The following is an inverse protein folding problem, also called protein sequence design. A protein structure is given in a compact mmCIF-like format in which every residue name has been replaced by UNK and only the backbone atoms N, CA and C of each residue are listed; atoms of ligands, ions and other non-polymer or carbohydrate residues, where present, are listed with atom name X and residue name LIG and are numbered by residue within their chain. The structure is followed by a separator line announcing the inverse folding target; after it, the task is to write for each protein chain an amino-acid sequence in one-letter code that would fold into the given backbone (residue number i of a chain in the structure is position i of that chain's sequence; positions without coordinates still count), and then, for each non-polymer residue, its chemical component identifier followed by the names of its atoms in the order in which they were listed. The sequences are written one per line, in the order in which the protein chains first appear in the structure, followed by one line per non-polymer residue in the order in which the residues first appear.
data_IF_979469881334
#
_entry.id   IF_979469881334
#
_cell.length_a   1.000
_cell.length_b   1.000
_cell.length_c   1.000
_cell.angle_alpha   90.00
_cell.angle_beta   90.00
_cell.angle_gamma   90.00
#
_symmetry.space_group_name_H-M   'P 1'
#
loop_
_entity.id
_entity.type
_entity.pdbx_description
1 polymer ?
#
# COMPACT_ATOMS: atom_id res chain seq x y z
N UNK A 1 -65.42 0.67 12.74
CA UNK A 1 -65.84 0.73 14.28
C UNK A 1 -64.38 1.25 14.57
N UNK A 2 -63.44 2.30 14.38
CA UNK A 2 -63.21 4.02 14.93
C UNK A 2 -61.83 3.48 15.27
N UNK A 3 -60.67 3.76 14.89
CA UNK A 3 -60.20 5.30 14.48
C UNK A 3 -59.54 5.71 15.71
N UNK A 4 -58.50 5.98 15.68
CA UNK A 4 -58.01 7.36 16.01
C UNK A 4 -56.16 6.89 15.99
N UNK A 5 -55.96 8.00 15.55
CA UNK A 5 -54.02 8.38 15.42
C UNK A 5 -54.06 9.33 16.34
N UNK A 6 -52.79 9.60 16.79
CA UNK A 6 -51.92 11.03 16.63
C UNK A 6 -50.28 10.55 16.35
N UNK A 7 -49.90 11.41 15.74
CA UNK A 7 -48.32 11.63 15.51
C UNK A 7 -48.85 13.33 15.91
N UNK A 8 -47.20 14.01 16.25
CA UNK A 8 -46.25 13.88 16.30
C UNK A 8 -45.19 14.80 17.71
N UNK A 9 -44.46 14.88 17.41
CA UNK A 9 -43.45 15.40 18.70
C UNK A 9 -42.25 16.04 18.22
N UNK A 10 -41.65 16.66 17.72
CA UNK A 10 -40.33 17.64 17.58
C UNK A 10 -41.18 19.32 18.23
N UNK A 11 -40.28 19.44 19.57
CA UNK A 11 -39.18 20.47 18.98
C UNK A 11 -38.21 20.46 20.39
N UNK A 12 -37.26 21.51 19.96
CA UNK A 12 -36.56 22.38 20.93
C UNK A 12 -34.50 22.54 20.47
N UNK A 13 -35.16 23.41 19.72
CA UNK A 13 -33.32 24.68 19.96
C UNK A 13 -33.43 24.70 21.02
N UNK A 14 -31.85 24.48 20.51
CA UNK A 14 -30.88 25.05 21.56
C UNK A 14 -29.92 26.14 20.48
N UNK A 15 -30.27 27.28 20.21
CA UNK A 15 -29.50 28.14 19.82
C UNK A 15 -28.88 28.72 20.75
N UNK A 16 -27.37 28.54 20.68
CA UNK A 16 -26.46 29.58 21.21
C UNK A 16 -25.07 29.98 20.55
N UNK A 17 -25.51 31.36 20.09
CA UNK A 17 -24.81 32.34 19.71
C UNK A 17 -24.05 32.79 20.68
N UNK A 18 -22.75 32.87 20.66
CA UNK A 18 -21.59 33.59 20.81
C UNK A 18 -20.71 34.33 20.24
N UNK A 19 -20.82 35.75 19.89
CA UNK A 19 -20.14 36.20 19.07
C UNK A 19 -18.72 37.18 19.61
N UNK A 20 -17.74 37.62 19.21
CA UNK A 20 -16.85 38.15 19.75
C UNK A 20 -15.41 37.88 20.02
N UNK A 21 -14.26 38.02 19.67
CA UNK A 21 -13.22 37.72 19.94
C UNK A 21 -11.86 38.05 18.96
N UNK A 22 -11.71 39.05 18.38
CA UNK A 22 -10.95 39.90 17.52
C UNK A 22 -9.34 39.65 18.14
N UNK A 23 -7.98 38.86 17.44
CA UNK A 23 -7.09 39.39 17.76
C UNK A 23 -6.19 38.82 16.23
N UNK A 24 -5.54 40.28 15.54
CA UNK A 24 -4.55 40.56 15.05
C UNK A 24 -3.05 39.66 14.59
N UNK A 25 -3.00 39.10 13.75
CA UNK A 25 -1.47 39.18 13.58
C UNK A 25 -1.10 38.73 12.25
N UNK A 26 -0.51 39.76 11.95
CA UNK A 26 0.09 40.51 10.50
C UNK A 26 1.62 39.38 10.22
N UNK A 27 1.58 38.28 9.44
CA UNK A 27 2.84 37.65 9.17
C UNK A 27 3.33 38.42 7.68
N UNK A 28 4.30 38.58 7.77
CA UNK A 28 5.12 39.86 6.62
C UNK A 28 5.35 38.40 5.13
N UNK A 29 4.99 39.08 4.20
CA UNK A 29 5.60 38.83 2.77
C UNK A 29 6.23 38.98 2.85
N UNK A 30 8.17 38.10 2.56
CA UNK A 30 9.33 38.32 1.50
C UNK A 30 8.73 37.50 0.37
N UNK A 31 8.87 38.53 -0.67
CA UNK A 31 9.37 37.59 -2.41
C UNK A 31 10.65 37.56 -2.53
N UNK A 32 11.17 36.73 -2.40
CA UNK A 32 12.13 36.45 -2.88
C UNK A 32 12.13 36.08 -4.54
N UNK A 33 12.52 36.79 -5.59
CA UNK A 33 12.31 36.64 -7.13
C UNK A 33 13.62 36.36 -7.26
N UNK A 34 14.28 35.30 -8.35
CA UNK A 34 15.15 35.20 -8.85
C UNK A 34 14.98 35.05 -9.91
N UNK A 35 14.69 36.09 -10.78
CA UNK A 35 14.51 36.11 -12.39
C UNK A 35 15.85 35.35 -13.07
N UNK A 36 15.45 34.14 -14.14
CA UNK A 36 16.01 33.59 -14.84
C UNK A 36 17.24 34.66 -15.90
N UNK A 37 17.90 33.99 -16.66
CA UNK A 37 17.49 33.74 -18.01
C UNK A 37 18.11 32.73 -19.20
N UNK A 38 17.36 32.86 -19.79
CA UNK A 38 18.27 32.54 -21.58
C UNK A 38 18.41 30.96 -21.92
N UNK A 39 17.67 30.15 -22.52
CA UNK A 39 17.75 29.31 -23.90
C UNK A 39 18.95 29.63 -24.88
N UNK A 40 19.73 28.63 -25.92
CA UNK A 40 19.30 28.50 -26.80
C UNK A 40 19.30 26.72 -27.39
N UNK A 41 18.43 26.43 -27.97
CA UNK A 41 18.02 25.45 -29.20
C UNK A 41 19.36 24.88 -29.85
N UNK A 42 20.19 23.28 -29.78
CA UNK A 42 20.82 22.81 -30.60
C UNK A 42 20.23 21.56 -30.98
N UNK A 43 19.43 21.55 -32.44
CA UNK A 43 19.18 20.70 -33.72
C UNK A 43 20.39 19.61 -33.72
N UNK A 44 19.64 18.25 -33.92
CA UNK A 44 20.49 17.02 -33.93
C UNK A 44 21.60 16.99 -34.85
N UNK A 45 22.97 16.65 -34.44
CA UNK A 45 24.09 16.04 -35.49
C UNK A 45 24.22 14.29 -35.43
N UNK A 46 23.79 13.95 -36.34
CA UNK A 46 23.88 12.38 -36.12
C UNK A 46 25.59 11.98 -36.53
N UNK A 47 26.10 11.07 -35.93
CA UNK A 47 27.22 10.56 -36.51
C UNK A 47 27.14 9.09 -35.75
N UNK A 48 27.20 7.87 -36.54
CA UNK A 48 27.23 6.57 -36.08
C UNK A 48 28.45 5.85 -35.40
N UNK A 49 28.25 4.85 -34.71
CA UNK A 49 29.00 3.73 -34.48
C UNK A 49 28.69 2.63 -33.74
N UNK A 50 28.13 1.52 -34.28
CA UNK A 50 28.86 0.40 -33.55
C UNK A 50 27.67 -0.40 -32.63
N UNK A 51 26.90 -1.66 -32.85
CA UNK A 51 26.02 -2.74 -32.19
C UNK A 51 27.08 -3.37 -31.58
N UNK A 52 27.16 -4.09 -30.40
CA UNK A 52 27.66 -5.14 -30.63
C UNK A 52 26.59 -6.20 -30.18
N UNK A 53 26.66 -7.52 -31.44
CA UNK A 53 25.77 -8.40 -30.98
C UNK A 53 25.40 -9.49 -29.64
N UNK A 54 24.21 -9.77 -29.80
CA UNK A 54 23.57 -11.00 -28.94
C UNK A 54 25.16 -11.90 -28.51
N UNK A 55 25.16 -12.52 -27.00
CA UNK A 55 25.78 -13.82 -26.79
C UNK A 55 24.73 -13.98 -25.46
N UNK A 56 24.24 -14.70 -25.79
CA UNK A 56 23.12 -15.51 -24.22
C UNK A 56 24.66 -16.46 -23.54
N UNK A 57 24.61 -15.22 -22.37
CA UNK A 57 26.15 -16.41 -21.74
C UNK A 57 24.90 -16.66 -20.51
N UNK A 58 24.90 -18.27 -21.22
CA UNK A 58 24.65 -19.20 -20.02
C UNK A 58 25.95 -19.85 -18.84
N UNK A 59 25.93 -18.63 -17.56
CA UNK A 59 26.55 -18.43 -16.71
C UNK A 59 26.26 -20.45 -16.18
N UNK A 60 27.09 -21.33 -16.40
CA UNK A 60 26.95 -22.52 -16.09
C UNK A 60 28.04 -22.17 -14.84
N UNK A 61 27.74 -21.49 -13.68
CA UNK A 61 28.45 -21.91 -12.06
C UNK A 61 28.88 -22.96 -11.45
N UNK A 62 30.10 -23.79 -11.51
CA UNK A 62 30.46 -24.40 -10.90
C UNK A 62 30.15 -24.81 -9.70
N UNK A 63 29.52 -25.65 -8.78
CA UNK A 63 29.23 -25.07 -7.59
C UNK A 63 30.49 -26.10 -6.60
N UNK A 64 31.06 -25.52 -5.38
CA UNK A 64 31.69 -25.97 -4.85
C UNK A 64 31.65 -25.56 -3.56
N UNK A 65 30.41 -25.93 -2.74
CA UNK A 65 30.79 -25.13 -1.01
C UNK A 65 30.33 -24.88 -0.40
N UNK A 66 29.08 -25.78 0.78
CA UNK A 66 27.94 -25.66 1.87
C UNK A 66 26.89 -24.88 0.91
N UNK A 67 25.24 -25.92 1.36
CA UNK A 67 23.93 -25.69 0.78
C UNK A 67 23.70 -24.49 1.79
N UNK A 68 24.32 -23.49 1.68
CA UNK A 68 23.08 -22.34 2.10
C UNK A 68 21.98 -22.50 1.15
N UNK A 69 20.63 -22.51 2.00
CA UNK A 69 19.30 -22.70 1.65
C UNK A 69 19.47 -21.76 0.49
N UNK A 70 19.22 -21.77 -1.17
CA UNK A 70 18.83 -21.13 -2.31
C UNK A 70 18.02 -20.06 -2.00
N UNK A 71 17.92 -18.97 -1.84
CA UNK A 71 16.73 -17.88 -1.63
C UNK A 71 15.98 -18.20 -2.92
N UNK A 72 14.85 -18.29 -3.03
CA UNK A 72 13.76 -18.80 -4.27
C UNK A 72 13.11 -17.69 -4.66
N UNK A 73 12.95 -16.46 -5.42
CA UNK A 73 12.53 -15.60 -5.31
C UNK A 73 11.45 -16.04 -6.99
N UNK A 74 10.24 -15.24 -6.49
CA UNK A 74 9.25 -15.56 -7.77
C UNK A 74 8.60 -14.27 -7.57
N UNK A 75 7.74 -13.70 -8.78
CA UNK A 75 7.08 -12.37 -9.09
C UNK A 75 6.08 -12.73 -10.25
N UNK A 76 5.58 -11.97 -10.30
CA UNK A 76 3.71 -12.20 -11.46
C UNK A 76 3.79 -11.10 -11.39
N UNK A 77 3.42 -10.62 -12.87
CA UNK A 77 2.20 -8.96 -13.04
C UNK A 77 0.92 -9.97 -13.60
N UNK A 78 -0.27 -9.30 -13.22
CA UNK A 78 -1.54 -9.12 -13.21
C UNK A 78 -2.08 -10.11 -12.92
N UNK A 79 -1.33 -11.33 -12.38
CA UNK A 79 -1.70 -12.89 -11.84
C UNK A 79 -1.14 -12.85 -10.26
N UNK A 80 -1.68 -13.84 -10.00
CA UNK A 80 -0.94 -14.52 -8.16
C UNK A 80 0.07 -15.02 -8.84
N UNK A 81 1.33 -15.07 -8.20
CA UNK A 81 2.57 -16.03 -8.22
C UNK A 81 2.15 -17.44 -7.28
N UNK A 82 2.58 -18.44 -7.80
CA UNK A 82 2.61 -19.91 -7.56
C UNK A 82 3.42 -19.65 -6.05
N UNK A 83 2.67 -19.92 -5.08
CA UNK A 83 3.32 -20.25 -3.39
C UNK A 83 2.66 -19.20 -2.68
N UNK A 84 2.39 -18.17 -3.33
CA UNK A 84 1.78 -17.12 -2.64
C UNK A 84 1.05 -17.39 -1.14
N UNK A 85 1.31 -16.34 -0.06
CA UNK A 85 0.41 -17.20 0.80
C UNK A 85 -1.04 -16.80 1.35
N UNK A 86 -1.79 -17.61 1.10
CA UNK A 86 -3.32 -17.13 0.06
C UNK A 86 -4.08 -17.43 1.24
N UNK A 87 -3.86 -18.26 2.64
CA UNK A 87 -3.88 -17.95 3.99
C UNK A 87 -3.98 -16.83 4.57
N UNK A 88 -2.55 -16.10 4.72
CA UNK A 88 -1.89 -15.27 5.62
C UNK A 88 -2.89 -14.17 5.18
N UNK A 89 -2.41 -14.03 3.71
CA UNK A 89 -2.64 -12.78 2.92
C UNK A 89 -4.17 -12.94 1.61
N UNK A 90 -5.26 -13.10 2.57
CA UNK A 90 -6.17 -13.64 1.28
C UNK A 90 -6.42 -12.03 0.36
N UNK A 91 -6.57 -12.75 -1.11
CA UNK A 91 -7.05 -11.65 -1.71
C UNK A 91 -8.56 -11.34 -1.50
N UNK A 92 -8.80 -9.90 -1.27
CA UNK A 92 -10.52 -9.28 -1.23
C UNK A 92 -11.30 -9.36 -2.64
N UNK A 93 -12.36 -9.77 -2.01
CA UNK A 93 -13.45 -10.44 -3.01
C UNK A 93 -13.92 -8.76 -4.08
N UNK A 94 -13.50 -9.39 -5.26
CA UNK A 94 -13.41 -8.12 -6.60
C UNK A 94 -12.44 -7.46 -6.94
N UNK A 95 -11.49 -7.50 -5.89
CA UNK A 95 -9.79 -7.02 -6.24
C UNK A 95 -8.97 -7.81 -7.86
N UNK A 96 -8.61 -6.40 -8.51
CA UNK A 96 -7.60 -7.16 -9.55
C UNK A 96 -6.45 -6.94 -9.01
N UNK A 97 -5.67 -8.39 -9.16
CA UNK A 97 -4.09 -8.16 -8.89
C UNK A 97 -3.54 -7.69 -9.82
N UNK A 98 -2.16 -6.68 -9.47
CA UNK A 98 -1.84 -5.82 -10.61
C UNK A 98 -0.19 -6.39 -10.31
N UNK A 99 -0.03 -7.06 -9.37
CA UNK A 99 1.22 -7.15 -9.14
C UNK A 99 1.17 -8.51 -7.96
N UNK A 100 2.00 -9.54 -7.74
CA UNK A 100 2.25 -10.26 -6.93
C UNK A 100 3.72 -10.79 -6.75
N UNK A 101 4.36 -11.25 -5.54
CA UNK A 101 5.45 -11.96 -5.37
C UNK A 101 5.80 -12.86 -4.30
N UNK A 102 6.82 -13.38 -4.12
CA UNK A 102 7.37 -14.32 -3.03
C UNK A 102 8.65 -14.54 -3.06
N UNK A 103 9.42 -14.51 -1.88
CA UNK A 103 10.58 -14.59 -1.67
C UNK A 103 10.71 -15.94 -0.65
N UNK A 104 10.95 -16.82 -0.72
CA UNK A 104 11.25 -17.80 0.54
C UNK A 104 12.76 -18.12 0.62
N UNK A 105 12.61 -17.82 1.56
CA UNK A 105 13.59 -17.35 2.83
C UNK A 105 13.93 -18.05 4.40
N UNK A 106 15.45 -18.19 4.96
CA UNK A 106 14.97 -18.87 6.30
C UNK A 106 16.42 -17.96 6.56
N UNK A 107 15.80 -16.87 7.76
CA UNK A 107 14.25 -17.61 8.74
C UNK A 107 13.03 -17.21 8.62
N UNK A 108 13.07 -16.07 7.30
CA UNK A 108 11.90 -15.38 7.28
C UNK A 108 11.80 -15.49 6.03
N UNK A 109 10.49 -15.53 5.16
CA UNK A 109 10.06 -15.01 4.22
C UNK A 109 9.19 -13.97 3.29
N UNK A 110 9.38 -13.18 2.41
CA UNK A 110 8.70 -12.26 1.87
C UNK A 110 7.88 -12.37 1.34
N UNK A 111 6.73 -12.02 0.90
CA UNK A 111 5.48 -11.69 0.21
C UNK A 111 4.95 -10.37 -0.06
N UNK A 112 4.33 -10.08 -1.02
CA UNK A 112 4.06 -8.29 -1.49
C UNK A 112 2.80 -8.82 -2.88
N UNK A 113 1.84 -8.15 -2.60
CA UNK A 113 0.43 -8.26 -3.54
C UNK A 113 0.00 -6.48 -3.39
N UNK A 114 0.05 -6.21 -5.24
CA UNK A 114 -0.35 -5.10 -4.83
C UNK A 114 -1.46 -5.64 -6.18
N UNK A 115 -3.19 -4.63 -5.54
CA UNK A 115 -4.07 -5.12 -6.11
C UNK A 115 -4.89 -3.79 -6.05
N UNK A 116 -6.29 -3.74 -7.16
CA UNK A 116 -6.92 -2.56 -7.48
C UNK A 116 -8.33 -3.31 -6.97
N UNK A 117 -9.29 -2.36 -5.84
CA UNK A 117 -10.69 -2.65 -6.23
C UNK A 117 -11.44 -1.62 -6.19
N UNK A 118 -12.61 -1.60 -6.73
CA UNK A 118 -13.85 -0.35 -6.43
C UNK A 118 -14.34 -0.90 -4.90
N UNK A 119 -13.42 0.25 -4.30
CA UNK A 119 -14.30 0.33 -3.30
C UNK A 119 -13.36 1.75 -2.38
N UNK A 120 -14.07 1.87 -0.86
CA UNK A 120 -13.34 3.36 -0.41
C UNK A 120 -12.16 2.76 0.13
N UNK A 121 -11.22 3.33 0.48
CA UNK A 121 -9.52 2.76 1.17
C UNK A 121 -9.88 2.34 2.59
N UNK A 122 -10.84 3.02 3.33
CA UNK A 122 -11.39 2.84 4.48
C UNK A 122 -11.56 1.33 4.83
N UNK A 123 -12.78 0.78 3.82
CA UNK A 123 -12.92 -0.41 3.72
C UNK A 123 -12.36 -1.65 3.59
N UNK A 124 -11.17 -1.06 1.98
CA UNK A 124 -10.19 -2.05 2.29
C UNK A 124 -9.04 -2.24 3.63
N UNK A 125 -8.86 -1.60 4.61
CA UNK A 125 -8.25 -1.24 5.65
C UNK A 125 -9.03 -2.06 6.82
N UNK A 126 -10.11 -1.67 6.88
CA UNK A 126 -11.36 -2.39 7.70
C UNK A 126 -11.37 -4.05 7.19
N UNK A 127 -11.06 -4.30 6.32
CA UNK A 127 -10.90 -6.16 5.98
C UNK A 127 -10.27 -6.54 6.16
N UNK A 128 -8.89 -5.96 5.83
CA UNK A 128 -7.56 -6.67 6.13
C UNK A 128 -7.13 -6.34 7.31
N UNK A 129 -7.44 -5.67 8.05
CA UNK A 129 -7.66 -5.35 9.82
C UNK A 129 -8.28 -6.54 10.50
N UNK A 130 -9.09 -6.82 10.21
CA UNK A 130 -10.43 -7.83 10.90
C UNK A 130 -9.61 -9.57 10.43
N UNK A 131 -9.04 -9.14 8.72
CA UNK A 131 -8.38 -10.68 8.15
C UNK A 131 -6.84 -10.64 9.26
N UNK A 132 -6.21 -9.58 9.60
CA UNK A 132 -5.01 -10.06 10.24
C UNK A 132 -5.47 -9.72 11.98
N UNK A 133 -6.53 -9.57 12.29
CA UNK A 133 -6.58 -9.89 13.91
C UNK A 133 -7.08 -10.96 14.05
N UNK A 134 -8.20 -11.47 13.16
CA UNK A 134 -8.55 -12.96 13.30
C UNK A 134 -7.63 -13.97 13.34
N UNK A 135 -6.43 -13.66 13.11
CA UNK A 135 -5.11 -14.35 12.96
C UNK A 135 -4.06 -14.05 13.79
N UNK A 136 -4.49 -13.50 14.45
CA UNK A 136 -4.08 -13.36 16.07
C UNK A 136 -2.77 -12.24 16.17
N UNK A 137 -2.25 -11.39 14.80
CA UNK A 137 -1.83 -10.44 14.81
C UNK A 137 -2.91 -9.07 15.21
N UNK A 138 -1.52 -8.33 16.00
CA UNK A 138 -1.63 -7.25 16.68
C UNK A 138 -1.59 -5.78 15.57
N UNK A 139 -2.67 -4.84 15.71
CA UNK A 139 -2.48 -3.82 15.14
C UNK A 139 -1.42 -2.66 16.00
N UNK A 140 -0.80 -2.03 14.83
CA UNK A 140 0.45 -1.31 15.75
C UNK A 140 -0.39 0.21 15.71
N UNK A 141 0.14 1.24 16.60
CA UNK A 141 -0.78 2.35 16.34
C UNK A 141 -0.20 3.40 15.24
N UNK A 142 -1.40 3.84 14.64
CA UNK A 142 -1.12 4.46 13.60
C UNK A 142 -2.09 4.27 12.65
N UNK A 143 -2.17 5.18 11.09
CA UNK A 143 -4.06 4.73 10.31
C UNK A 143 -2.73 5.43 9.07
N UNK A 144 -1.85 6.04 9.25
CA UNK A 144 -1.23 6.63 8.61
C UNK A 144 -0.01 7.00 8.28
N UNK A 145 0.79 6.87 7.36
CA UNK A 145 2.20 7.61 7.22
C UNK A 145 1.66 8.87 5.79
N UNK A 146 2.46 10.17 6.28
CA UNK A 146 2.56 10.98 4.85
C UNK A 146 1.11 11.28 4.50
N UNK A 147 -0.06 11.36 5.18
CA UNK A 147 -1.42 10.90 4.91
C UNK A 147 -1.74 10.07 3.98
N UNK A 148 -0.76 8.92 3.58
CA UNK A 148 -1.52 8.01 3.02
C UNK A 148 -1.83 6.68 3.89
N UNK A 149 -3.10 6.10 3.92
CA UNK A 149 -3.74 5.48 4.68
C UNK A 149 -3.01 4.01 4.79
N UNK A 150 -2.24 3.84 6.11
CA UNK A 150 -1.67 2.55 6.25
C UNK A 150 -1.48 2.13 7.85
N UNK A 151 -1.33 0.55 7.31
CA UNK A 151 -1.44 0.26 9.14
C UNK A 151 -0.61 -0.97 8.65
N UNK A 152 0.06 -1.27 9.93
CA UNK A 152 1.40 -2.28 10.44
C UNK A 152 0.43 -3.08 11.32
N UNK A 153 0.73 -4.97 11.49
CA UNK A 153 0.57 -5.34 12.21
C UNK A 153 1.93 -6.76 12.38
N UNK A 154 1.71 -6.70 13.69
CA UNK A 154 2.86 -8.12 14.00
C UNK A 154 2.25 -8.71 14.72
N UNK A 155 2.73 -10.45 14.79
CA UNK A 155 2.62 -11.25 15.42
C UNK A 155 4.29 -12.03 15.95
N UNK A 156 3.99 -13.30 16.81
CA UNK A 156 5.11 -14.15 17.19
C UNK A 156 6.36 -13.06 17.53
N UNK A 157 6.04 -12.05 18.47
CA UNK A 157 7.39 -10.99 18.75
C UNK A 157 8.03 -10.38 18.01
N UNK A 158 7.01 -9.96 16.55
CA UNK A 158 7.86 -9.15 15.57
C UNK A 158 8.67 -9.92 14.60
N UNK A 159 8.42 -10.81 14.97
CA UNK A 159 9.09 -11.99 13.42
C UNK A 159 8.22 -11.61 12.49
N UNK A 160 7.21 -11.71 12.54
CA UNK A 160 6.07 -11.59 11.41
C UNK A 160 5.39 -9.83 11.54
N UNK A 161 5.71 -9.30 10.48
CA UNK A 161 5.13 -7.81 9.93
C UNK A 161 3.97 -8.43 8.85
N UNK A 162 3.09 -7.32 8.96
CA UNK A 162 2.39 -7.28 7.91
C UNK A 162 1.74 -5.23 7.71
N UNK A 163 2.25 -5.10 6.51
CA UNK A 163 2.03 -3.46 6.41
C UNK A 163 0.81 -3.72 5.06
N UNK A 164 0.01 -2.44 5.17
CA UNK A 164 -1.68 -2.52 4.47
C UNK A 164 -1.15 -1.18 3.64
N UNK A 165 -1.04 -0.70 2.76
CA UNK A 165 -1.44 0.77 2.47
C UNK A 165 -1.84 0.69 1.38
N UNK A 166 -2.84 1.63 1.35
CA UNK A 166 -3.93 2.34 0.56
C UNK A 166 -3.78 3.51 -0.27
N UNK A 167 -3.95 3.63 -1.85
CA UNK A 167 -4.00 4.56 -2.31
C UNK A 167 -5.46 5.17 -3.11
N UNK A 168 -6.36 5.86 -2.88
CA UNK A 168 -7.53 6.28 -3.54
C UNK A 168 -7.35 7.42 -4.62
N UNK A 169 -8.20 6.46 -5.97
CA UNK A 169 -7.95 7.55 -6.82
C UNK A 169 -9.53 6.91 -7.66
N UNK A 170 -10.46 8.64 -7.68
CA UNK A 170 -11.82 8.24 -7.99
C UNK A 170 -12.25 7.29 -7.22
N UNK A 171 -13.30 6.10 -7.49
CA UNK A 171 -13.52 5.09 -7.16
C UNK A 171 -12.76 3.92 -6.94
N UNK A 172 -11.77 4.19 -7.19
CA UNK A 172 -10.89 2.73 -7.25
C UNK A 172 -9.82 3.18 -6.46
N UNK A 173 -9.57 2.00 -5.53
CA UNK A 173 -8.87 1.53 -4.35
C UNK A 173 -7.51 0.84 -4.85
N UNK A 174 -6.73 1.62 -4.87
CA UNK A 174 -4.97 1.05 -5.38
C UNK A 174 -4.21 0.26 -3.96
N UNK A 175 -4.06 -1.14 -3.17
CA UNK A 175 -3.96 -1.31 -2.40
C UNK A 175 -2.34 -2.11 -2.46
N UNK A 176 -1.45 -1.92 -1.44
CA UNK A 176 -0.61 -3.28 -0.95
C UNK A 176 0.04 -3.64 0.08
N UNK A 177 0.07 -4.94 -0.17
CA UNK A 177 -0.17 -5.62 1.31
C UNK A 177 1.33 -6.14 0.78
N UNK A 178 2.28 -5.63 1.68
CA UNK A 178 3.70 -6.47 1.93
C UNK A 178 3.47 -7.05 3.44
N UNK A 179 4.31 -8.47 3.73
CA UNK A 179 4.10 -9.40 4.92
C UNK A 179 5.77 -10.02 5.10
N UNK A 180 6.27 -10.08 5.65
CA UNK A 180 7.53 -10.89 6.32
C UNK A 180 6.89 -11.52 7.13
N UNK A 181 7.61 -13.02 6.66
CA UNK A 181 6.35 -14.39 7.23
C UNK A 181 7.17 -15.23 7.55
N UNK A 182 7.40 -16.14 8.76
CA UNK A 182 7.67 -17.28 9.11
C UNK A 182 7.45 -18.19 8.38
N UNK A 183 8.63 -19.56 7.96
CA UNK A 183 8.09 -20.90 7.32
C UNK A 183 6.98 -21.39 6.92
N UNK A 184 6.83 -21.10 8.82
CA UNK A 184 5.27 -22.23 8.98
C UNK A 184 3.97 -21.43 8.91
N UNK A 185 4.14 -20.14 8.14
CA UNK A 185 2.86 -19.66 8.06
C UNK A 185 2.93 -19.25 6.48
N UNK A 186 3.68 -19.98 5.57
CA UNK A 186 3.44 -19.92 4.11
C UNK A 186 2.90 -20.77 3.66
N UNK A 187 1.22 -21.62 4.45
CA UNK A 187 0.86 -22.33 3.81
C UNK A 187 -0.20 -22.43 3.17
#
# INVERSE_FOLDING_TARGET
MTNSTPRPGSPLLLARRGLFGVAASSAVILLAACSSPATPTNTPTATASSAPAATPSTAAATASGTATAAATAKSAVKELVDGFPKTVVPLMTGAQIQASSVQLTTPVSVAALTATVTAPAADVLSYYSKVFTDQGFTAQPGDAVDGVPLKTFIRAGGQEIITVSVVQTAATATFTVGATLLPASLK
#
